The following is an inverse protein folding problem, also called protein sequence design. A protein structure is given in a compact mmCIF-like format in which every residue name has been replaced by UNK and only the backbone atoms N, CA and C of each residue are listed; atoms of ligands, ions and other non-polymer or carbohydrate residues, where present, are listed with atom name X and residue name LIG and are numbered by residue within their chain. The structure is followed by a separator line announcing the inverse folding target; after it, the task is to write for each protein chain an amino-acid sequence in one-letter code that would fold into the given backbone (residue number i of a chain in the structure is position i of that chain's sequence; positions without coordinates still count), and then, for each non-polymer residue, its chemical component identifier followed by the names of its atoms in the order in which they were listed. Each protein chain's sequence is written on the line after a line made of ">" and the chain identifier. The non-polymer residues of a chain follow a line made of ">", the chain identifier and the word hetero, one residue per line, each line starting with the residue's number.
data_IF_358972120447
#
_entry.id   IF_358972120447
#
_cell.length_a   1.000
_cell.length_b   1.000
_cell.length_c   1.000
_cell.angle_alpha   90.00
_cell.angle_beta   90.00
_cell.angle_gamma   90.00
#
_symmetry.space_group_name_H-M   'P 1'
#
loop_
_entity.id
_entity.type
_entity.pdbx_description
1 polymer ?
#
# COMPACT_ATOMS: atom_id res chain seq x y z
N UNK A 1 2.75 6.85 3.23
CA UNK A 1 1.53 6.74 2.99
C UNK A 1 0.53 6.40 3.43
N UNK A 2 -1.14 6.55 3.10
CA UNK A 2 -2.44 6.67 3.19
C UNK A 2 -2.68 6.23 2.22
N UNK A 3 -3.94 6.08 2.49
CA UNK A 3 -5.04 5.72 1.17
C UNK A 3 -6.58 6.49 1.48
N UNK A 4 -7.45 6.17 0.52
CA UNK A 4 -8.52 7.01 0.85
C UNK A 4 -9.72 6.14 0.95
N UNK A 5 -10.86 5.99 2.24
CA UNK A 5 -12.06 5.11 2.20
C UNK A 5 -12.44 4.66 0.82
N UNK A 6 -12.78 3.76 0.05
CA UNK A 6 -13.61 3.59 -0.89
C UNK A 6 -14.40 4.32 -0.96
N UNK A 7 -15.36 5.43 -1.48
CA UNK A 7 -16.54 6.05 -1.85
C UNK A 7 -17.49 5.87 -2.83
N UNK A 8 -18.27 4.99 -2.63
CA UNK A 8 -19.66 4.92 -3.74
C UNK A 8 -20.86 5.27 -3.35
N UNK A 9 -21.56 6.39 -4.02
CA UNK A 9 -22.97 6.60 -3.58
C UNK A 9 -23.85 4.99 -3.95
N UNK A 10 -24.06 4.48 -3.39
CA UNK A 10 -24.98 3.25 -3.71
C UNK A 10 -26.70 2.95 -3.32
N UNK A 11 -27.39 2.60 -3.58
CA UNK A 11 -28.64 1.63 -2.43
C UNK A 11 -28.57 1.21 -1.70
N UNK A 12 -29.14 0.67 -0.10
CA UNK A 12 -29.22 -0.08 1.18
C UNK A 12 -28.68 -1.33 0.23
N UNK A 13 -29.60 -2.05 -0.65
CA UNK A 13 -29.15 -3.67 -1.36
C UNK A 13 -27.92 -3.37 -2.13
N UNK A 14 -26.53 -2.55 -2.41
CA UNK A 14 -25.36 -2.22 -3.17
C UNK A 14 -24.96 -2.09 -1.85
N UNK A 15 -24.87 -1.74 -0.67
CA UNK A 15 -24.65 -1.35 0.68
C UNK A 15 -24.21 -3.04 1.47
N UNK A 16 -25.29 -3.22 0.96
CA UNK A 16 -24.78 -4.99 1.71
C UNK A 16 -24.02 -5.72 0.57
N UNK A 17 -24.17 -5.60 -0.46
CA UNK A 17 -23.22 -6.27 -1.46
C UNK A 17 -21.79 -5.27 -1.39
N UNK A 18 -21.59 -4.71 -0.72
CA UNK A 18 -20.62 -3.75 -0.83
C UNK A 18 -19.52 -3.58 0.80
N UNK A 19 -20.77 -4.24 1.46
CA UNK A 19 -20.42 -3.95 2.89
C UNK A 19 -19.62 -5.45 2.88
N UNK A 20 -20.29 -7.23 2.08
CA UNK A 20 -19.51 -7.61 1.63
C UNK A 20 -18.12 -7.82 0.71
N UNK A 21 -17.74 -6.35 0.37
CA UNK A 21 -16.42 -6.69 -0.33
C UNK A 21 -15.64 -5.83 0.07
N UNK A 22 -15.87 -4.91 1.31
CA UNK A 22 -14.87 -4.46 2.08
C UNK A 22 -14.28 -5.82 3.10
N UNK A 23 -15.07 -6.41 3.74
CA UNK A 23 -14.49 -7.17 4.76
C UNK A 23 -14.01 -8.37 4.28
N UNK A 24 -14.79 -8.95 2.76
CA UNK A 24 -14.73 -10.30 2.15
C UNK A 24 -13.43 -10.26 0.80
N UNK A 25 -12.79 -9.18 0.62
CA UNK A 25 -11.55 -9.09 0.35
C UNK A 25 -10.24 -9.44 0.99
N UNK A 26 -10.63 -9.65 2.47
CA UNK A 26 -9.56 -9.79 3.47
C UNK A 26 -10.26 -11.73 4.06
N UNK A 27 -11.50 -11.83 4.33
CA UNK A 27 -11.87 -12.95 4.37
C UNK A 27 -13.70 -13.31 4.46
N UNK A 28 -15.24 -13.51 3.47
CA UNK A 28 -14.79 -14.76 3.31
C UNK A 28 -15.25 -15.69 2.49
N UNK A 29 -15.25 -16.87 2.25
CA UNK A 29 -15.19 -17.10 1.10
C UNK A 29 -13.79 -17.81 0.63
N UNK A 30 -12.92 -18.07 1.51
CA UNK A 30 -11.48 -19.31 1.38
C UNK A 30 -10.64 -18.94 0.62
N UNK A 31 -9.93 -17.67 -0.23
CA UNK A 31 -9.27 -17.29 -0.95
C UNK A 31 -8.20 -16.19 -0.80
N UNK A 32 -7.31 -15.88 0.10
CA UNK A 32 -6.40 -14.91 0.21
C UNK A 32 -5.56 -14.39 -1.46
N UNK A 33 -6.17 -13.60 -2.02
CA UNK A 33 -4.89 -13.57 -3.20
C UNK A 33 -3.46 -12.54 -2.51
N UNK A 34 -2.91 -13.83 -2.56
CA UNK A 34 -1.33 -13.25 -1.97
C UNK A 34 -0.65 -12.36 -3.51
N UNK A 35 -0.28 -11.46 -3.98
CA UNK A 35 0.22 -11.10 -4.92
C UNK A 35 1.46 -11.66 -5.27
N UNK A 36 2.15 -11.98 -6.47
CA UNK A 36 3.72 -12.38 -6.92
C UNK A 36 4.64 -11.31 -6.09
N UNK A 37 5.53 -12.05 -5.43
CA UNK A 37 6.47 -11.42 -4.38
C UNK A 37 7.31 -10.18 -5.64
N UNK A 38 7.53 -10.40 -6.46
CA UNK A 38 8.19 -9.63 -7.58
C UNK A 38 9.12 -10.47 -7.63
N UNK A 39 9.42 -11.57 -6.65
CA UNK A 39 10.83 -12.30 -7.25
C UNK A 39 10.98 -13.25 -8.75
N UNK A 40 12.12 -12.85 -9.35
CA UNK A 40 11.80 -13.40 -10.66
C UNK A 40 13.53 -14.18 -10.73
N UNK A 41 14.17 -13.64 -9.82
CA UNK A 41 15.81 -14.51 -10.04
C UNK A 41 15.30 -15.73 -8.65
N UNK A 42 16.80 -16.62 -9.12
CA UNK A 42 17.34 -17.45 -7.99
C UNK A 42 18.65 -17.11 -7.52
N UNK A 43 19.14 -16.95 -6.67
CA UNK A 43 20.39 -16.91 -6.04
C UNK A 43 20.85 -18.32 -5.54
N UNK A 44 22.38 -18.45 -5.70
CA UNK A 44 22.77 -19.53 -5.18
C UNK A 44 23.58 -19.01 -3.70
N UNK A 45 22.69 -20.00 -2.69
CA UNK A 45 23.23 -19.47 -1.08
C UNK A 45 24.54 -19.82 -1.11
N UNK A 46 25.50 -20.29 -1.82
CA UNK A 46 26.33 -21.91 -1.66
C UNK A 46 27.17 -21.04 -2.42
N UNK A 47 27.35 -20.51 -3.55
CA UNK A 47 28.15 -19.92 -4.52
C UNK A 47 29.26 -18.67 -4.26
N UNK A 48 30.02 -18.46 -4.36
CA UNK A 48 30.65 -17.32 -3.97
C UNK A 48 30.11 -16.08 -4.56
N UNK A 49 29.69 -14.81 -3.80
CA UNK A 49 28.92 -13.82 -4.48
C UNK A 49 27.89 -13.57 -4.78
N UNK A 50 26.89 -14.51 -3.95
CA UNK A 50 25.12 -14.38 -4.39
C UNK A 50 25.02 -14.38 -6.08
N UNK A 51 25.28 -15.35 -6.60
CA UNK A 51 25.70 -15.44 -8.45
C UNK A 51 23.85 -15.77 -8.53
N UNK A 52 23.42 -14.51 -9.70
CA UNK A 52 22.23 -15.61 -10.47
C UNK A 52 22.27 -16.78 -11.19
N UNK A 53 21.74 -17.62 -10.31
CA UNK A 53 21.18 -19.15 -11.38
C UNK A 53 19.86 -19.20 -11.89
N UNK A 54 19.62 -20.05 -12.37
CA UNK A 54 18.14 -20.47 -12.92
C UNK A 54 17.44 -20.67 -12.02
N UNK A 55 16.31 -20.49 -12.01
CA UNK A 55 15.26 -20.72 -11.18
C UNK A 55 14.58 -22.09 -11.31
N UNK A 56 14.92 -22.65 -12.75
CA UNK A 56 13.96 -24.19 -12.95
C UNK A 56 13.87 -24.98 -12.21
N UNK A 57 13.02 -25.47 -11.26
CA UNK A 57 12.92 -27.04 -10.84
C UNK A 57 12.92 -26.64 -8.86
N UNK A 58 13.79 -25.60 -9.18
CA UNK A 58 14.38 -25.08 -7.78
C UNK A 58 13.19 -24.97 -6.45
N UNK A 59 11.98 -24.87 -6.91
CA UNK A 59 10.91 -24.95 -5.59
C UNK A 59 11.09 -23.72 -4.82
N UNK A 60 12.05 -22.37 -5.48
CA UNK A 60 11.85 -21.27 -4.83
C UNK A 60 10.87 -20.19 -5.31
N UNK A 61 10.67 -18.81 -5.01
CA UNK A 61 9.47 -18.16 -5.07
C UNK A 61 9.68 -17.35 -6.44
N UNK A 62 10.89 -17.39 -7.18
CA UNK A 62 11.54 -17.07 -8.74
C UNK A 62 11.46 -18.31 -9.33
N UNK A 63 11.27 -19.37 -9.28
CA UNK A 63 11.01 -20.50 -9.98
C UNK A 63 8.89 -20.65 -9.78
N UNK A 64 8.41 -20.49 -8.77
CA UNK A 64 7.21 -21.12 -8.42
C UNK A 64 6.39 -19.48 -8.72
N UNK A 65 6.96 -18.12 -8.86
CA UNK A 65 5.55 -17.29 -9.13
C UNK A 65 4.52 -17.26 -8.34
N UNK A 66 3.88 -17.79 -7.30
CA UNK A 66 2.70 -18.37 -6.78
C UNK A 66 2.49 -16.78 -6.87
N UNK A 67 0.75 -16.54 -6.70
CA UNK A 67 0.00 -15.50 -6.55
C UNK A 67 -0.81 -14.72 -7.68
N UNK A 68 -1.35 -13.92 -7.18
CA UNK A 68 -1.47 -12.43 -8.58
C UNK A 68 -0.33 -12.07 -9.18
N UNK A 69 -0.38 -12.64 -10.60
CA UNK A 69 0.35 -11.80 -11.28
C UNK A 69 0.02 -10.27 -11.18
N UNK A 70 1.20 -9.32 -11.51
CA UNK A 70 1.11 -7.85 -11.27
C UNK A 70 0.56 -7.88 -12.58
N UNK A 71 0.02 -5.93 -12.99
CA UNK A 71 -0.68 -5.72 -14.07
C UNK A 71 0.14 -5.44 -14.34
N UNK A 72 0.68 -4.92 -15.73
CA UNK A 72 1.14 -4.17 -16.75
C UNK A 72 0.97 -2.63 -16.71
N UNK A 73 0.47 -1.58 -16.72
CA UNK A 73 1.36 -0.62 -15.64
C UNK A 73 0.65 -1.13 -14.46
N UNK A 74 1.61 -1.64 -13.43
CA UNK A 74 1.57 -2.29 -11.92
C UNK A 74 0.89 -0.65 -11.06
N UNK A 75 1.05 0.70 -11.12
CA UNK A 75 0.91 1.64 -10.51
C UNK A 75 0.29 2.51 -11.72
N UNK A 76 -0.52 3.56 -11.61
CA UNK A 76 -0.88 4.49 -12.51
C UNK A 76 -0.98 6.19 -11.93
N UNK A 77 -0.16 6.73 -12.39
CA UNK A 77 -0.25 8.57 -11.51
C UNK A 77 -1.37 9.26 -12.21
N UNK A 78 -2.33 9.68 -11.01
CA UNK A 78 -3.52 9.67 -11.58
C UNK A 78 -3.11 11.61 -12.22
N UNK A 79 -1.89 12.06 -11.91
CA UNK A 79 -1.70 13.28 -12.23
C UNK A 79 -2.29 14.30 -10.57
N UNK A 80 -3.01 13.63 -10.02
CA UNK A 80 -3.66 14.69 -9.36
C UNK A 80 -2.95 14.99 -7.60
N UNK A 81 -1.70 14.21 -7.67
CA UNK A 81 -1.09 13.83 -6.19
C UNK A 81 -1.32 11.83 -6.03
N UNK A 82 -2.18 12.08 -6.56
CA UNK A 82 -2.80 10.33 -6.01
C UNK A 82 -1.69 9.56 -6.99
N UNK A 83 -2.02 7.69 -6.33
CA UNK A 83 -1.49 6.95 -7.16
C UNK A 83 -2.90 5.62 -7.32
N UNK A 84 -2.83 5.49 -8.48
CA UNK A 84 -3.86 4.20 -7.71
C UNK A 84 -2.70 2.76 -8.01
N UNK A 85 -2.94 1.79 -7.54
CA UNK A 85 -2.21 0.90 -7.63
C UNK A 85 -3.24 -0.46 -8.14
N UNK A 86 -2.58 -1.22 -9.60
CA UNK A 86 -4.13 -1.61 -10.38
C UNK A 86 -4.21 -2.88 -10.02
N UNK A 87 -3.26 -3.41 -9.47
CA UNK A 87 -3.67 -4.87 -8.33
C UNK A 87 -4.53 -4.70 -8.10
N UNK A 88 -4.54 -4.17 -6.48
CA UNK A 88 -5.19 -3.85 -5.58
C UNK A 88 -6.53 -2.76 -5.40
N UNK A 89 -6.62 -1.95 -6.52
CA UNK A 89 -7.42 -1.07 -6.64
C UNK A 89 -7.62 0.16 -5.63
N UNK A 90 -6.41 0.15 -4.85
CA UNK A 90 -6.38 1.06 -3.83
C UNK A 90 -5.90 2.55 -4.38
N UNK A 91 -5.93 3.64 -3.65
CA UNK A 91 -5.61 4.48 -4.03
C UNK A 91 -4.50 5.47 -2.85
N UNK A 92 -3.09 6.06 -3.45
CA UNK A 92 -2.19 6.34 -2.73
C UNK A 92 -1.93 7.40 -2.56
N UNK A 93 -1.48 8.48 -1.76
CA UNK A 93 -0.63 9.81 -1.58
C UNK A 93 0.48 9.23 -2.58
N UNK A 94 0.83 10.24 -3.51
CA UNK A 94 2.04 10.30 -4.80
C UNK A 94 3.25 10.62 -3.36
N UNK A 95 3.08 11.55 -2.39
CA UNK A 95 4.02 11.76 -1.41
C UNK A 95 4.22 11.41 -0.43
N UNK A 96 5.03 9.95 -0.07
CA UNK A 96 5.36 8.75 0.63
C UNK A 96 5.62 9.49 1.65
N UNK A 97 6.19 10.82 1.92
CA UNK A 97 6.65 11.17 3.57
C UNK A 97 5.72 12.83 3.73
N UNK A 98 4.71 13.20 3.33
CA UNK A 98 3.81 13.92 3.55
C UNK A 98 4.20 14.38 5.23
N UNK A 99 3.54 13.45 5.88
CA UNK A 99 3.86 13.52 7.53
C UNK A 99 5.12 14.10 8.11
N UNK A 100 6.33 13.77 7.37
CA UNK A 100 7.48 13.84 7.60
C UNK A 100 7.78 12.66 8.81
N UNK A 101 8.60 12.68 8.86
CA UNK A 101 9.53 11.48 9.96
C UNK A 101 8.92 11.44 11.43
N UNK A 102 9.58 10.72 12.46
CA UNK A 102 9.70 10.99 13.84
C UNK A 102 8.11 11.28 14.14
N UNK A 103 6.84 10.52 13.65
CA UNK A 103 5.29 10.27 14.07
C UNK A 103 5.32 9.49 15.19
N UNK A 104 4.37 9.69 16.45
CA UNK A 104 4.26 8.63 17.45
C UNK A 104 2.68 8.39 16.77
N UNK A 105 1.89 7.33 17.13
CA UNK A 105 0.59 6.40 16.11
C UNK A 105 -0.32 7.02 16.57
N UNK A 106 -0.34 8.20 17.58
CA UNK A 106 -1.43 8.84 18.02
C UNK A 106 -1.59 10.71 16.98
N UNK A 107 -0.22 10.66 16.94
CA UNK A 107 0.35 12.03 15.80
C UNK A 107 -0.24 11.67 14.70
N UNK A 108 -0.18 10.35 14.20
CA UNK A 108 -0.40 9.53 12.91
C UNK A 108 -2.01 9.50 12.58
N UNK A 109 -2.70 9.05 13.42
CA UNK A 109 -3.69 9.71 13.63
C UNK A 109 -4.58 11.30 13.43
N UNK A 110 -3.50 11.93 14.32
CA UNK A 110 -3.88 13.09 14.04
C UNK A 110 -3.65 13.64 12.37
N UNK A 111 -2.95 13.20 11.90
CA UNK A 111 -2.51 13.29 10.59
C UNK A 111 -3.29 13.13 9.53
N UNK A 112 -3.90 12.22 9.89
CA UNK A 112 -5.07 11.52 9.09
C UNK A 112 -6.19 12.63 9.43
N UNK A 113 -6.44 13.25 10.63
CA UNK A 113 -7.77 14.03 10.56
C UNK A 113 -7.54 14.79 9.63
N UNK A 114 -6.49 15.57 10.15
CA UNK A 114 -5.87 17.04 9.32
C UNK A 114 -5.97 16.63 8.24
N UNK A 115 -5.77 15.71 7.11
CA UNK A 115 -5.57 15.47 5.42
C UNK A 115 -7.05 15.43 5.31
N UNK A 116 -8.24 15.13 6.13
CA UNK A 116 -9.26 14.95 5.48
C UNK A 116 -10.07 16.47 5.50
N UNK A 117 -9.55 17.10 7.04
CA UNK A 117 -9.91 18.09 6.96
C UNK A 117 -9.46 19.33 5.98
N UNK A 118 -8.11 19.23 5.69
CA UNK A 118 -7.53 20.52 4.94
C UNK A 118 -6.65 20.03 4.00
N UNK A 119 -6.33 18.84 3.63
CA UNK A 119 -5.20 18.29 2.42
C UNK A 119 -4.10 18.67 2.98
N UNK A 120 -3.82 18.67 4.52
CA UNK A 120 -2.44 18.76 4.98
C UNK A 120 -2.12 17.81 6.13
N UNK A 121 -1.04 17.36 6.34
CA UNK A 121 0.04 16.72 7.29
C UNK A 121 0.62 17.06 7.84
N UNK A 122 0.91 17.43 9.35
CA UNK A 122 1.92 17.79 9.94
C UNK A 122 1.99 19.64 9.54
N UNK A 123 0.81 20.09 8.85
CA UNK A 123 1.22 21.30 8.40
C UNK A 123 1.93 21.21 6.77
N UNK A 124 2.03 20.53 6.32
CA UNK A 124 2.39 20.29 4.84
C UNK A 124 1.32 19.93 3.77
N UNK A 125 1.15 20.34 2.77
CA UNK A 125 0.29 20.37 1.44
C UNK A 125 0.58 18.51 1.16
N UNK A 126 -0.51 18.06 1.00
CA UNK A 126 0.10 16.04 0.37
C UNK A 126 -0.47 16.70 -1.01
N UNK A 127 -0.57 17.58 -1.76
CA UNK A 127 -0.64 17.57 -3.17
C UNK A 127 -2.06 17.02 -3.62
N UNK A 128 -2.74 16.47 -2.88
CA UNK A 128 -3.93 16.10 -3.32
C UNK A 128 -5.24 16.87 -4.02
N UNK A 129 -5.24 16.74 -4.82
CA UNK A 129 -6.16 17.52 -5.97
C UNK A 129 -7.48 16.60 -6.67
N UNK A 130 -7.77 15.48 -5.80
CA UNK A 130 -8.19 14.30 -6.63
C UNK A 130 -10.08 14.44 -6.94
N UNK A 131 -10.42 15.35 -5.53
CA UNK A 131 -11.64 15.37 -5.60
C UNK A 131 -12.09 17.29 -6.45
N UNK A 132 -12.23 16.69 -7.67
CA UNK A 132 -12.36 18.21 -8.25
C UNK A 132 -11.69 19.52 -8.15
N UNK A 133 -10.22 19.24 -8.09
CA UNK A 133 -9.38 20.43 -7.61
C UNK A 133 -8.98 20.59 -6.39
N UNK A 134 -9.70 19.84 -5.64
CA UNK A 134 -9.87 19.72 -3.77
C UNK A 134 -9.20 18.37 -3.12
N UNK A 135 -8.53 18.58 -2.19
CA UNK A 135 -8.23 17.15 -1.35
C UNK A 135 -8.97 16.41 -1.08
N UNK A 136 -9.28 15.06 -1.15
CA UNK A 136 -10.29 13.96 -0.32
C UNK A 136 -10.26 14.18 0.93
N UNK A 137 -11.51 13.74 0.92
CA UNK A 137 -11.45 13.76 3.01
C UNK A 137 -11.77 12.85 3.49
N UNK A 138 -11.63 11.79 2.72
CA UNK A 138 -11.90 9.76 3.29
C UNK A 138 -10.39 9.10 3.57
N UNK A 139 -9.52 9.82 3.27
CA UNK A 139 -8.00 9.38 3.94
C UNK A 139 -8.13 8.34 5.17
N UNK A 140 -7.10 6.69 5.39
CA UNK A 140 -6.98 6.59 6.53
C UNK A 140 -5.86 5.86 6.17
N UNK A 141 -5.08 5.68 7.48
CA UNK A 141 -3.91 4.53 7.68
C UNK A 141 -4.19 3.49 6.86
N UNK A 142 -2.99 2.84 5.69
CA UNK A 142 -3.38 1.62 5.32
C UNK A 142 -3.44 0.70 6.55
N UNK A 143 -3.59 -0.73 6.36
CA UNK A 143 -3.09 -1.88 7.29
C UNK A 143 -1.80 -2.55 6.78
N UNK A 144 -1.77 -3.25 7.48
CA UNK A 144 -0.30 -3.89 7.17
C UNK A 144 0.24 -4.92 6.23
N UNK A 145 -0.92 -5.55 5.49
CA UNK A 145 -1.07 -6.75 4.28
C UNK A 145 -1.72 -5.99 3.14
N UNK A 146 -1.87 -4.37 3.17
CA UNK A 146 -1.62 -3.06 1.83
C UNK A 146 -0.58 -2.47 1.70
N UNK A 147 0.37 -2.92 3.00
CA UNK A 147 1.47 -1.30 3.14
C UNK A 147 2.27 -2.73 2.25
N UNK A 148 2.23 -4.37 2.48
CA UNK A 148 3.20 -5.06 2.02
C UNK A 148 2.63 -5.38 0.66
N UNK A 149 1.66 -5.24 0.40
CA UNK A 149 1.31 -5.77 -1.26
C UNK A 149 1.67 -4.76 -2.29
N UNK A 150 2.63 -3.55 -1.70
CA UNK A 150 3.32 -2.67 -2.54
C UNK A 150 4.40 -3.21 -2.32
N UNK A 151 5.15 -3.95 -2.07
CA UNK A 151 6.26 -4.54 -1.95
C UNK A 151 6.96 -5.29 -2.91
N UNK A 152 8.07 -4.83 -3.38
CA UNK A 152 8.83 -5.74 -4.75
C UNK A 152 9.90 -6.21 -3.61
N UNK A 153 9.56 -7.62 -3.02
CA UNK A 153 10.35 -8.06 -2.59
C UNK A 153 11.84 -8.72 -3.70
N UNK A 154 11.96 -8.40 -4.86
CA UNK A 154 12.98 -8.79 -5.58
C UNK A 154 14.11 -7.73 -5.66
N UNK A 155 13.54 -6.55 -5.24
CA UNK A 155 14.34 -5.35 -4.92
C UNK A 155 14.29 -4.86 -3.53
N UNK A 156 15.39 -3.66 -3.20
CA UNK A 156 15.66 -3.08 -1.86
C UNK A 156 15.85 -1.68 -2.06
N UNK A 157 15.74 -0.56 -1.59
CA UNK A 157 15.97 0.85 -1.07
C UNK A 157 15.52 1.32 -2.38
N UNK A 158 14.75 1.40 -2.91
CA UNK A 158 13.13 1.48 -2.02
C UNK A 158 12.85 0.10 -3.06
N UNK A 159 12.00 -1.43 -1.69
CA UNK A 159 11.86 -2.65 -2.17
C UNK A 159 10.33 -2.44 -2.73
N UNK A 160 10.12 -1.36 -3.96
CA UNK A 160 8.97 -1.10 -4.71
C UNK A 160 9.02 -1.21 -6.16
N UNK A 161 8.37 -2.30 -7.01
CA UNK A 161 8.68 -1.91 -8.35
C UNK A 161 9.39 -0.91 -9.85
N UNK A 162 9.62 -1.19 -10.20
CA UNK A 162 10.42 -0.12 -11.03
C UNK A 162 9.09 1.27 -12.02
N UNK A 163 9.52 2.15 -12.04
CA UNK A 163 8.80 3.25 -13.21
C UNK A 163 7.94 3.10 -11.70
N UNK A 164 7.80 3.42 -10.51
CA UNK A 164 6.70 3.29 -9.59
C UNK A 164 6.45 5.35 -9.46
N UNK A 165 4.98 5.93 -9.17
CA UNK A 165 5.44 7.11 -9.66
C UNK A 165 5.43 8.03 -8.19
N UNK A 166 5.67 7.37 -7.03
CA UNK A 166 5.82 7.78 -5.93
C UNK A 166 7.26 8.61 -5.42
N UNK A 167 7.01 9.37 -4.37
CA UNK A 167 7.89 10.43 -4.04
C UNK A 167 8.51 10.96 -2.71
N UNK A 168 9.50 11.17 -2.97
CA UNK A 168 10.09 11.61 -1.47
C UNK A 168 9.86 10.62 -0.01
N UNK A 169 10.84 9.51 -0.41
CA UNK A 169 10.80 8.41 0.42
C UNK A 169 11.36 8.76 1.90
N UNK A 170 10.76 8.75 3.33
CA UNK A 170 11.85 9.13 4.36
C UNK A 170 12.92 8.40 4.12
N UNK A 171 13.85 8.48 4.99
CA UNK A 171 15.16 7.70 5.49
C UNK A 171 15.10 7.85 7.20
N UNK A 172 15.13 6.87 7.83
CA UNK A 172 14.70 5.75 7.44
C UNK A 172 12.77 5.24 6.93
N UNK A 173 12.88 4.80 6.07
CA UNK A 173 11.81 4.12 5.19
C UNK A 173 10.27 3.59 6.27
N UNK A 174 10.29 4.71 7.15
CA UNK A 174 8.70 3.94 8.32
C UNK A 174 7.54 4.92 8.09
N UNK A 175 6.85 3.35 8.18
CA UNK A 175 5.42 3.71 7.37
C UNK A 175 4.55 3.58 8.84
N UNK A 176 3.34 4.34 9.37
CA UNK A 176 2.27 3.41 10.23
C UNK A 176 1.57 3.09 9.25
N UNK A 177 1.03 1.88 10.04
CA UNK A 177 -0.35 1.20 9.54
C UNK A 177 -1.91 0.97 10.76
N UNK A 178 -2.43 0.92 10.22
CA UNK A 178 -4.10 0.56 11.37
C UNK A 178 -4.25 -0.70 11.71
N UNK A 179 -2.89 -1.35 11.43
CA UNK A 179 -2.64 -3.23 12.31
C UNK A 179 -2.54 -2.65 13.41
N UNK A 180 -3.06 -2.67 14.45
CA UNK A 180 -2.57 -2.93 16.17
C UNK A 180 -1.35 -4.29 16.18
N UNK A 181 -1.06 -4.11 16.87
CA UNK A 181 0.10 -5.60 17.35
C UNK A 181 -0.20 -6.17 18.97
N UNK A 182 -0.20 -7.21 18.71
CA UNK A 182 -1.11 -8.07 19.61
C UNK A 182 0.33 -7.48 20.93
N UNK A 183 -0.76 -6.38 21.93
CA UNK A 183 -0.19 -5.74 23.09
C UNK A 183 -0.30 -4.53 23.41
N UNK A 184 -1.07 -3.88 22.18
CA UNK A 184 -1.04 -2.53 22.13
C UNK A 184 -2.41 -2.77 22.63
N UNK A 185 -2.92 -1.77 23.69
CA UNK A 185 -4.22 -1.41 24.18
C UNK A 185 -4.97 -0.83 23.31
N UNK A 186 -6.22 -1.13 22.87
CA UNK A 186 -7.08 -1.06 21.96
C UNK A 186 -7.63 0.26 22.86
N UNK A 187 -7.17 1.52 22.57
CA UNK A 187 -8.16 2.61 22.55
C UNK A 187 -9.07 2.91 21.80
N UNK A 188 -10.21 2.52 21.86
CA UNK A 188 -11.53 2.75 21.05
C UNK A 188 -11.59 3.92 21.30
N UNK A 189 -12.33 4.98 20.07
CA UNK A 189 -12.86 6.01 20.28
C UNK A 189 -14.23 6.07 20.58
#
# INVERSE_FOLDING_TARGET
>A
MVQPRQRGGHSLQEIYEKLERIDNKVEPQGFVYIPRTGQAICWDPDGPAWVEVSCDGTGRDGDLKKGLAWPDPRFTDNGNGTVTDNLTELVWLKNANCAGVNRDWSTALSDITSLNTDGRMNGNSCGDTSNGGVHQTNWRLPNIRELLSLIDYGRASPALPSGRPFQNFPSPALYWSSTTRAGDKVVAP
#
